data_IF_341228441339
#
_entry.id   IF_341228441339
#
_cell.length_a   1.000
_cell.length_b   1.000
_cell.length_c   1.000
_cell.angle_alpha   90.00
_cell.angle_beta   90.00
_cell.angle_gamma   90.00
#
_symmetry.space_group_name_H-M   'P 1'
#
loop_
_entity.id
_entity.type
_entity.pdbx_description
1 polymer ?
#
# COMPACT_ATOMS: atom_id res chain seq x y z
N UNK A 1 -10.89 -8.51 10.39
CA UNK A 1 -10.14 -9.02 10.77
C UNK A 1 -9.11 -8.88 9.94
N UNK A 2 -8.44 -7.82 9.28
CA UNK A 2 -8.10 -8.65 7.75
C UNK A 2 -7.40 -7.32 7.14
N UNK A 3 -7.51 -5.95 7.65
CA UNK A 3 -6.75 -4.89 6.86
C UNK A 3 -5.02 -4.95 6.98
N UNK A 4 -4.89 -5.17 8.30
CA UNK A 4 -3.10 -5.12 8.68
C UNK A 4 -2.66 -6.41 7.88
N UNK A 5 -3.09 -7.45 7.96
CA UNK A 5 -2.07 -8.62 7.38
C UNK A 5 -2.13 -8.58 5.81
N UNK A 6 -3.29 -8.02 5.25
CA UNK A 6 -2.63 -7.18 3.80
C UNK A 6 -1.75 -6.31 3.80
N UNK A 7 -2.12 -5.12 4.45
CA UNK A 7 -0.93 -3.79 4.32
C UNK A 7 0.50 -4.60 4.53
N UNK A 8 0.71 -5.03 5.57
CA UNK A 8 1.61 -5.92 5.93
C UNK A 8 2.52 -6.60 4.32
N UNK A 9 2.22 -7.76 3.92
CA UNK A 9 2.01 -8.17 2.96
C UNK A 9 2.41 -7.68 1.60
N UNK A 10 1.58 -6.12 1.31
CA UNK A 10 1.80 -5.10 0.56
C UNK A 10 3.14 -4.78 0.54
N UNK A 11 3.15 -4.04 1.84
CA UNK A 11 4.47 -3.50 1.86
C UNK A 11 5.55 -4.43 1.67
N UNK A 12 6.02 -5.69 2.04
CA UNK A 12 6.86 -6.62 2.44
C UNK A 12 7.03 -6.86 1.02
N UNK A 13 6.36 -7.26 -0.26
CA UNK A 13 6.52 -7.23 -1.37
C UNK A 13 7.05 -6.29 -2.45
N UNK A 14 6.49 -4.77 -1.47
CA UNK A 14 7.27 -3.68 -2.51
C UNK A 14 8.97 -3.40 -1.91
N UNK A 15 8.99 -4.08 -0.16
CA UNK A 15 10.59 -3.74 -0.10
C UNK A 15 10.88 -4.73 -0.77
N UNK A 16 10.74 -5.96 -1.02
CA UNK A 16 11.42 -6.86 -1.28
C UNK A 16 11.62 -6.96 -2.95
N UNK A 17 10.65 -5.89 -3.64
CA UNK A 17 11.09 -5.68 -5.21
C UNK A 17 10.26 -6.56 -6.11
N UNK A 18 9.53 -6.69 -5.48
CA UNK A 18 8.70 -8.04 -6.33
C UNK A 18 7.12 -7.40 -6.55
N UNK A 19 7.00 -6.33 -6.27
CA UNK A 19 5.91 -5.20 -6.17
C UNK A 19 6.36 -3.75 -6.75
N UNK A 20 5.80 -3.12 -7.82
CA UNK A 20 5.57 -2.01 -8.62
C UNK A 20 7.18 -1.67 -9.03
N UNK A 21 7.30 -0.54 -9.21
CA UNK A 21 8.56 0.24 -10.22
C UNK A 21 9.21 1.21 -8.85
N UNK A 22 10.12 0.76 -8.08
CA UNK A 22 10.27 1.56 -7.06
C UNK A 22 8.96 1.53 -6.04
N UNK A 23 8.84 3.36 -5.55
CA UNK A 23 7.80 3.95 -4.94
C UNK A 23 6.65 3.56 -6.18
N UNK A 24 6.45 3.39 -7.16
CA UNK A 24 5.31 3.30 -8.29
C UNK A 24 4.65 2.25 -8.34
N UNK A 25 3.03 2.16 -8.05
CA UNK A 25 2.25 0.71 -8.24
C UNK A 25 1.27 1.16 -9.07
N UNK A 26 0.90 0.02 -9.79
CA UNK A 26 -0.17 0.06 -10.83
C UNK A 26 -1.73 -0.94 -10.14
N UNK A 27 -3.14 -0.59 -10.46
CA UNK A 27 -4.32 -1.09 -9.41
C UNK A 27 -3.94 -2.52 -10.44
N UNK A 28 -3.69 -2.42 -11.88
CA UNK A 28 -3.16 -3.90 -11.93
C UNK A 28 -2.09 -4.98 -11.83
N UNK A 29 -1.15 -4.43 -11.82
CA UNK A 29 0.02 -4.98 -10.55
C UNK A 29 -0.41 -5.34 -9.50
N UNK A 30 -1.02 -4.66 -8.44
CA UNK A 30 -1.64 -5.05 -7.28
C UNK A 30 -2.36 -6.38 -7.18
N UNK A 31 -3.83 -5.90 -8.41
CA UNK A 31 -4.96 -7.49 -8.31
C UNK A 31 -3.99 -8.74 -9.06
N UNK A 32 -3.18 -8.26 -10.02
CA UNK A 32 -2.25 -9.42 -10.48
C UNK A 32 -1.72 -10.59 -9.49
N UNK A 33 -1.19 -9.43 -8.58
CA UNK A 33 0.38 -9.54 -7.92
C UNK A 33 -0.42 -10.79 -6.93
N UNK A 34 -2.33 -10.19 -6.17
CA UNK A 34 -2.70 -10.88 -5.30
C UNK A 34 -4.30 -11.62 -5.52
N UNK A 35 -4.14 -12.20 -6.06
CA UNK A 35 -5.12 -12.92 -7.28
C UNK A 35 -6.08 -13.42 -6.01
N UNK A 36 -5.42 -14.25 -4.37
CA UNK A 36 -7.15 -14.56 -3.52
C UNK A 36 -7.38 -13.58 -2.78
N UNK A 37 -6.57 -12.39 -3.08
CA UNK A 37 -7.61 -11.24 -2.16
C UNK A 37 -8.55 -10.90 -2.92
N UNK A 38 -9.46 -10.33 -2.69
CA UNK A 38 -10.80 -10.16 -3.19
C UNK A 38 -10.54 -8.60 -3.50
N UNK A 39 -10.95 -8.55 -4.78
CA UNK A 39 -11.02 -6.61 -5.73
C UNK A 39 -11.47 -5.90 -4.63
N UNK A 40 -12.70 -5.93 -3.94
CA UNK A 40 -13.26 -5.21 -2.64
C UNK A 40 -11.72 -4.70 -2.12
N UNK A 41 -11.17 -5.71 -1.49
CA UNK A 41 -9.98 -5.47 -0.38
C UNK A 41 -8.92 -4.41 -1.34
N UNK A 42 -8.57 -5.01 -2.39
CA UNK A 42 -7.57 -4.33 -3.18
C UNK A 42 -8.53 -3.27 -3.54
N UNK A 43 -9.47 -2.79 -4.00
CA UNK A 43 -10.22 -1.84 -4.22
C UNK A 43 -9.87 -0.61 -3.02
N UNK A 44 -10.85 -1.53 -1.88
CA UNK A 44 -10.77 -0.50 -0.53
C UNK A 44 -9.39 0.18 -0.16
N UNK A 45 -8.48 -0.32 -0.02
CA UNK A 45 -6.96 -0.09 0.02
C UNK A 45 -6.51 0.86 -1.02
N UNK A 46 -6.50 0.60 -2.30
CA UNK A 46 -6.56 1.86 -3.11
C UNK A 46 -7.00 3.21 -2.91
N UNK A 47 -8.35 3.11 -2.73
CA UNK A 47 -9.12 4.11 -2.92
C UNK A 47 -9.13 4.76 -1.41
N UNK A 48 -8.88 4.00 -0.38
CA UNK A 48 -8.17 4.73 0.36
C UNK A 48 -7.06 6.02 0.54
N UNK A 49 -6.73 5.36 0.24
CA UNK A 49 -4.98 6.51 -0.92
C UNK A 49 -5.46 7.54 -2.09
N UNK A 50 -6.83 7.77 -2.11
CA UNK A 50 -7.62 8.98 -3.30
C UNK A 50 -8.25 9.78 -2.22
N UNK A 51 -8.54 9.82 -0.78
CA UNK A 51 -9.10 10.97 -0.21
C UNK A 51 -7.80 11.13 0.47
N UNK A 52 -7.10 12.01 -0.22
CA UNK A 52 -6.31 13.08 0.51
C UNK A 52 -6.93 14.53 0.65
N UNK A 53 -8.10 14.40 1.82
CA UNK A 53 -8.91 16.09 1.44
C UNK A 53 -8.87 16.22 2.70
N UNK A 54 -8.47 17.11 3.53
CA UNK A 54 -8.39 17.73 4.83
C UNK A 54 -8.99 17.12 6.22
N UNK A 55 -9.56 15.70 6.62
CA UNK A 55 -9.85 15.41 8.10
C UNK A 55 -10.16 13.75 7.79
N UNK A 56 -8.52 13.29 8.53
CA UNK A 56 -8.49 12.06 8.53
C UNK A 56 -8.69 11.61 10.28
N UNK A 57 -9.52 10.14 10.22
CA UNK A 57 -9.51 9.66 11.56
C UNK A 57 -8.25 9.02 11.88
N UNK A 58 -7.52 9.55 13.34
CA UNK A 58 -6.53 8.96 14.02
C UNK A 58 -6.26 7.77 14.20
N UNK A 59 -6.83 7.11 13.55
CA UNK A 59 -6.55 5.46 13.07
C UNK A 59 -6.10 5.46 11.90
N UNK A 60 -5.85 6.25 10.90
CA UNK A 60 -5.58 6.15 9.41
C UNK A 60 -4.44 6.02 9.05
N UNK A 61 -3.64 4.97 8.78
CA UNK A 61 -2.45 4.79 7.77
C UNK A 61 -2.05 5.35 6.71
N UNK A 62 -1.29 6.57 6.69
CA UNK A 62 -0.92 6.70 4.85
C UNK A 62 -0.20 5.87 4.29
N UNK A 63 -0.78 4.88 3.66
CA UNK A 63 -0.11 3.88 2.75
C UNK A 63 0.18 3.76 0.97
N UNK A 64 -0.27 4.70 0.74
CA UNK A 64 -0.46 5.28 -0.59
C UNK A 64 -0.94 6.73 -1.13
N UNK A 65 -0.57 6.62 -1.80
CA UNK A 65 -0.89 7.83 -2.67
C UNK A 65 -1.69 7.94 -4.13
N UNK A 66 -2.82 8.50 -4.66
CA UNK A 66 -2.83 8.24 -6.60
C UNK A 66 -2.07 9.42 -6.87
N UNK A 67 -1.57 8.77 -7.86
CA UNK A 67 -0.77 10.17 -8.57
C UNK A 67 -1.40 10.21 -10.09
N UNK A 68 -1.97 9.19 -10.57
CA UNK A 68 -2.85 9.52 -11.84
C UNK A 68 -4.17 8.64 -11.55
N UNK A 69 -4.94 8.23 -12.48
CA UNK A 69 -5.69 7.21 -12.69
C UNK A 69 -5.22 5.84 -12.69
N UNK A 70 -5.50 4.86 -11.43
CA UNK A 70 -5.10 3.18 -11.60
C UNK A 70 -3.54 3.40 -11.56
N UNK A 71 -2.50 4.52 -10.87
CA UNK A 71 -1.41 4.49 -10.55
C UNK A 71 -1.27 5.19 -9.05
N UNK A 72 -0.38 4.73 -8.51
CA UNK A 72 -0.71 5.23 -7.30
C UNK A 72 0.69 4.65 -6.41
N UNK A 73 1.45 5.65 -5.55
CA UNK A 73 3.44 5.71 -5.08
C UNK A 73 2.54 5.49 -3.49
N UNK A 74 3.25 4.42 -3.23
CA UNK A 74 3.52 4.16 -2.09
C UNK A 74 4.41 5.35 -0.79
N UNK A 75 4.04 5.06 0.41
CA UNK A 75 4.23 6.61 1.13
C UNK A 75 5.44 6.04 1.87
N UNK A 76 6.41 6.90 1.69
CA UNK A 76 7.99 6.42 2.24
C UNK A 76 8.35 5.83 3.26
N UNK A 77 7.25 6.69 4.58
CA UNK A 77 6.89 6.62 5.95
C UNK A 77 6.20 4.86 6.23
N UNK A 78 5.48 4.53 5.43
CA UNK A 78 4.85 3.08 5.81
C UNK A 78 6.25 2.05 5.12
N UNK A 79 6.94 2.45 4.27
CA UNK A 79 8.04 1.93 3.47
C UNK A 79 9.12 1.71 5.03
N UNK A 80 9.28 2.81 5.41
CA UNK A 80 10.25 2.96 6.44
C UNK A 80 10.21 2.47 8.35
N UNK A 81 9.01 2.69 8.11
CA UNK A 81 8.18 1.58 9.35
C UNK A 81 8.00 0.49 9.37
N UNK A 82 7.81 -0.62 8.34
CA UNK A 82 7.61 -1.94 7.61
C UNK A 82 9.29 -2.35 8.04
N UNK A 83 9.91 -1.17 7.22
CA UNK A 83 11.66 -2.06 7.50
C UNK A 83 12.11 -2.13 8.71
N UNK A 84 11.73 -0.85 9.61
CA UNK A 84 12.25 -1.23 11.10
C UNK A 84 11.25 -2.40 11.40
N UNK A 85 10.04 -2.43 11.58
CA UNK A 85 9.73 -3.90 12.39
C UNK A 85 10.47 -5.38 11.52
N UNK A 86 10.57 -5.16 10.72
CA UNK A 86 11.54 -6.04 9.42
C UNK A 86 13.10 -6.32 10.02
N UNK A 87 13.74 -5.40 10.77
CA UNK A 87 15.18 -4.99 11.12
C UNK A 87 15.88 -4.56 10.30
N UNK A 88 15.36 -3.92 9.18
CA UNK A 88 16.21 -3.88 7.51
C UNK A 88 16.52 -2.24 7.96
N UNK A 89 15.83 -1.33 8.87
CA UNK A 89 16.19 -0.19 9.17
C UNK A 89 16.35 0.51 10.45
N UNK A 90 17.36 0.78 10.80
CA UNK A 90 17.43 1.91 11.95
C UNK A 90 16.17 2.95 11.87
#
# INVERSE_FOLDING_TARGET
>A
MTDLAFADRFLDAVIDGHLGSGLVITRQELISFFPEDPETTTGCFLSNSEISSATHSPTYRKMTLRVSPGVYRVHPEALLERMKQRGIAA
#
